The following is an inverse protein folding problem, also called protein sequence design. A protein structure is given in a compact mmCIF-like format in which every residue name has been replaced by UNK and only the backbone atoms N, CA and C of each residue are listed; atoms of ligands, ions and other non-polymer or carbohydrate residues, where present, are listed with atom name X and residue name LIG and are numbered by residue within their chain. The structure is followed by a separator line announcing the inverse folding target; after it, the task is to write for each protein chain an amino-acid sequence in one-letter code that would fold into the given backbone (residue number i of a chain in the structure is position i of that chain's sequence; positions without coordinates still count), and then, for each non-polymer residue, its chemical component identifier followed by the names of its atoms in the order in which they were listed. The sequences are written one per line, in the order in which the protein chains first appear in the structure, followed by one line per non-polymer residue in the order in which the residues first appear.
data_IF_042440240308
#
_entry.id   IF_042440240308
#
_cell.length_a   1.000
_cell.length_b   1.000
_cell.length_c   1.000
_cell.angle_alpha   90.00
_cell.angle_beta   90.00
_cell.angle_gamma   90.00
#
_symmetry.space_group_name_H-M   'P 1'
#
loop_
_entity.id
_entity.type
_entity.pdbx_description
1 polymer ?
#
# COMPACT_ATOMS: atom_id res chain seq x y z
N UNK A 1 10.61 -7.87 1.03
CA UNK A 1 9.70 -6.73 1.66
C UNK A 1 9.65 -5.66 0.70
N UNK A 2 8.25 -5.45 -0.02
CA UNK A 2 8.11 -4.61 -1.19
C UNK A 2 8.86 -3.61 -0.78
N UNK A 3 9.25 -2.72 -1.57
CA UNK A 3 10.45 -1.35 -2.16
C UNK A 3 9.86 -1.27 -3.46
N UNK A 4 10.35 0.61 -3.62
CA UNK A 4 9.93 1.26 -4.77
C UNK A 4 11.16 2.12 -4.61
N UNK A 5 11.52 2.50 -5.46
CA UNK A 5 12.80 3.97 -5.90
C UNK A 5 11.63 4.93 -6.71
N UNK A 6 12.50 6.02 -5.83
CA UNK A 6 12.03 7.29 -6.54
C UNK A 6 12.95 8.50 -5.96
N UNK A 7 12.89 9.07 -6.83
CA UNK A 7 14.50 9.75 -7.07
C UNK A 7 15.77 9.36 -6.51
N UNK A 8 15.94 7.84 -6.98
CA UNK A 8 17.16 7.26 -7.03
C UNK A 8 17.27 6.82 -5.27
N UNK A 9 16.13 6.85 -4.51
CA UNK A 9 16.17 6.84 -3.03
C UNK A 9 15.28 5.14 -3.20
N UNK A 10 15.89 4.14 -2.84
CA UNK A 10 15.06 3.10 -2.46
C UNK A 10 14.23 3.00 -0.93
N UNK A 11 12.73 3.24 -1.08
CA UNK A 11 11.50 2.65 -0.15
C UNK A 11 11.27 1.72 0.29
N UNK A 12 11.25 1.48 1.51
CA UNK A 12 10.53 -0.58 1.61
C UNK A 12 9.07 -0.39 2.36
N UNK A 13 8.54 -0.60 1.92
CA UNK A 13 7.25 -0.90 2.26
C UNK A 13 6.72 -0.79 4.26
N UNK A 14 6.24 -0.22 4.43
CA UNK A 14 6.46 -0.38 6.31
C UNK A 14 4.43 -0.23 6.48
N UNK A 15 3.55 -0.07 5.21
CA UNK A 15 2.15 0.07 5.81
C UNK A 15 1.32 -0.69 4.61
N UNK A 16 0.85 -1.62 4.38
CA UNK A 16 0.01 -2.38 3.17
C UNK A 16 -1.42 -1.72 3.38
N UNK A 17 -1.74 -0.84 2.96
CA UNK A 17 -3.61 -0.32 2.97
C UNK A 17 -3.61 0.58 1.83
N UNK A 18 -5.04 0.67 1.74
CA UNK A 18 -5.45 0.95 0.56
C UNK A 18 -7.43 1.45 0.91
N UNK A 19 -7.49 2.69 0.54
CA UNK A 19 -9.09 3.00 0.75
C UNK A 19 -10.14 2.97 -0.38
N UNK A 20 -10.95 2.64 -0.19
CA UNK A 20 -12.21 2.27 -1.35
C UNK A 20 -13.07 3.49 -1.41
N UNK A 21 -12.62 3.93 -2.83
CA UNK A 21 -13.62 5.08 -3.25
C UNK A 21 -14.64 5.09 -3.35
N UNK A 22 -15.66 4.16 -3.43
CA UNK A 22 -16.91 3.75 -3.31
C UNK A 22 -17.52 4.34 -1.33
N UNK A 23 -17.06 3.51 -0.59
CA UNK A 23 -17.51 3.46 0.65
C UNK A 23 -16.74 4.34 1.58
N UNK A 24 -15.40 4.68 0.94
CA UNK A 24 -14.59 5.57 2.01
C UNK A 24 -13.62 5.17 3.04
N UNK A 25 -14.08 3.29 2.75
CA UNK A 25 -13.10 2.59 4.44
C UNK A 25 -12.02 2.30 3.76
N UNK A 26 -11.52 2.28 4.50
CA UNK A 26 -9.63 2.34 5.02
C UNK A 26 -9.69 0.63 5.63
N UNK A 27 -8.83 -0.33 4.43
CA UNK A 27 -8.05 -1.31 5.13
C UNK A 27 -6.77 -1.71 4.98
N UNK A 28 -6.61 -2.34 5.95
CA UNK A 28 -5.15 -3.15 5.81
C UNK A 28 -4.82 -3.98 6.40
N UNK A 29 -3.68 -4.64 5.60
CA UNK A 29 -3.12 -6.05 5.46
C UNK A 29 -2.32 -5.98 6.75
N UNK A 30 -2.08 -6.89 7.82
CA UNK A 30 -0.75 -6.84 8.49
C UNK A 30 -0.28 -7.93 8.72
N UNK A 31 -0.49 -9.37 8.27
CA UNK A 31 -0.01 -10.71 7.89
C UNK A 31 -0.12 -11.05 6.60
N UNK A 32 0.60 -11.83 6.87
CA UNK A 32 0.60 -13.00 5.16
C UNK A 32 -0.59 -13.33 4.75
N UNK A 33 -1.17 -13.94 5.62
CA UNK A 33 -2.22 -14.35 5.19
C UNK A 33 -3.56 -13.27 6.21
N UNK A 34 -3.95 -12.70 5.32
CA UNK A 34 -4.54 -11.24 6.39
C UNK A 34 -5.61 -10.38 5.39
N UNK A 35 -6.36 -11.51 4.62
CA UNK A 35 -7.41 -11.07 3.36
C UNK A 35 -8.30 -10.44 4.22
N UNK A 36 -8.52 -9.21 3.49
CA UNK A 36 -10.51 -8.48 3.89
C UNK A 36 -10.26 -7.34 2.61
N UNK A 37 -11.88 -7.46 2.70
CA UNK A 37 -12.95 -6.55 1.88
C UNK A 37 -13.17 -5.20 2.75
N UNK A 38 -13.14 -4.55 2.27
CA UNK A 38 -14.00 -3.29 2.51
C UNK A 38 -15.44 -4.24 2.77
N UNK A 39 -16.27 -2.91 3.74
CA UNK A 39 -17.98 -3.06 3.67
C UNK A 39 -18.97 -3.24 2.60
N UNK A 40 -18.39 -2.53 1.30
CA UNK A 40 -19.01 -2.68 0.27
C UNK A 40 -18.99 -3.85 -0.74
N UNK A 41 -17.68 -4.50 -0.41
CA UNK A 41 -16.87 -5.57 -1.27
C UNK A 41 -16.57 -5.17 -2.69
N UNK A 42 -16.14 -3.81 -2.59
CA UNK A 42 -15.59 -3.48 -4.06
C UNK A 42 -14.14 -3.88 -3.99
N UNK A 43 -13.47 -3.47 -3.33
CA UNK A 43 -12.23 -4.04 -2.99
C UNK A 43 -11.51 -4.62 -1.86
N UNK A 44 -10.44 -5.58 -1.90
CA UNK A 44 -9.83 -5.88 -0.84
C UNK A 44 -8.64 -5.94 -0.37
N UNK A 45 -8.17 -6.39 0.10
CA UNK A 45 -6.13 -6.31 0.32
C UNK A 45 -5.89 -7.60 1.15
N UNK A 46 -4.75 -8.34 0.64
CA UNK A 46 -4.12 -9.32 1.56
C UNK A 46 -2.42 -9.35 1.23
N UNK A 47 -1.96 -10.25 1.96
CA UNK A 47 -0.39 -10.83 1.97
C UNK A 47 0.80 -9.63 3.08
N UNK A 48 -0.44 -8.68 3.82
CA UNK A 48 0.44 -7.89 4.64
C UNK A 48 1.86 -7.36 4.14
N UNK A 49 2.95 -6.92 4.48
CA UNK A 49 4.13 -6.30 4.34
C UNK A 49 4.88 -7.54 3.80
N UNK A 50 4.81 -8.23 2.63
CA UNK A 50 5.64 -9.49 1.95
C UNK A 50 5.49 -8.84 0.24
N UNK A 51 6.57 -10.00 -0.15
CA UNK A 51 6.61 -10.11 -1.26
C UNK A 51 5.30 -10.27 -2.59
N UNK A 52 4.65 -11.27 -1.95
CA UNK A 52 3.07 -11.61 -1.91
C UNK A 52 2.26 -11.12 -1.62
N UNK A 53 1.99 -9.57 -1.40
CA UNK A 53 1.39 -9.19 -1.34
C UNK A 53 0.60 -8.61 -2.21
N UNK A 54 -1.11 -8.37 -1.99
CA UNK A 54 -2.03 -7.66 -3.06
C UNK A 54 -2.73 -6.68 -2.86
N UNK A 55 -3.54 -5.80 -3.86
CA UNK A 55 -4.59 -5.50 -3.80
C UNK A 55 -5.68 -6.22 -4.81
N UNK A 56 -7.05 -5.78 -4.63
CA UNK A 56 -8.04 -6.63 -5.49
C UNK A 56 -9.18 -5.84 -5.65
N UNK A 57 -9.86 -5.77 -6.81
CA UNK A 57 -10.76 -4.41 -7.32
C UNK A 57 -10.61 -3.91 -8.44
N UNK A 58 -11.61 -2.74 -8.73
CA UNK A 58 -10.95 -2.25 -9.81
C UNK A 58 -10.56 -0.89 -9.65
N UNK A 59 -9.25 -0.63 -10.64
CA UNK A 59 -8.33 0.41 -10.84
C UNK A 59 -8.74 1.79 -9.75
N UNK A 60 -10.15 2.33 -10.35
CA UNK A 60 -11.01 3.13 -9.89
C UNK A 60 -11.69 3.35 -8.96
N UNK A 61 -11.55 2.32 -8.42
CA UNK A 61 -12.74 2.37 -6.44
C UNK A 61 -10.78 2.11 -6.08
N UNK A 62 -10.20 1.90 -6.17
CA UNK A 62 -8.72 1.96 -5.52
C UNK A 62 -8.16 2.74 -5.17
N UNK A 63 -7.85 3.88 -3.87
CA UNK A 63 -6.86 4.68 -3.58
C UNK A 63 -5.37 4.21 -2.89
N UNK A 64 -4.35 3.64 -3.28
CA UNK A 64 -3.23 3.11 -2.63
C UNK A 64 -3.15 3.99 -1.49
N UNK A 65 -3.30 3.34 0.06
CA UNK A 65 -2.61 4.29 1.18
C UNK A 65 -1.27 3.57 1.85
N UNK A 66 -0.62 2.86 0.90
CA UNK A 66 0.57 1.80 1.21
C UNK A 66 1.46 3.00 1.76
N UNK A 67 2.30 2.93 2.93
CA UNK A 67 3.33 3.85 3.28
C UNK A 67 4.91 3.35 3.43
N UNK A 68 6.03 3.78 2.56
CA UNK A 68 7.40 3.70 2.33
C UNK A 68 7.99 4.09 3.26
N UNK A 69 8.91 4.38 3.69
CA UNK A 69 9.68 4.31 4.77
C UNK A 69 11.69 4.09 3.97
N UNK A 70 12.30 5.23 4.08
CA UNK A 70 13.93 5.20 3.50
C UNK A 70 14.27 5.75 4.52
N UNK A 71 15.80 5.53 4.82
CA UNK A 71 16.96 5.90 6.00
C UNK A 71 17.61 6.89 5.32
N UNK A 72 17.57 8.50 5.82
CA UNK A 72 19.03 8.79 4.66
C UNK A 72 19.19 9.50 6.08
N UNK A 73 20.66 9.56 5.80
CA UNK A 73 21.56 10.91 6.83
C UNK A 73 21.23 10.50 8.53
N UNK A 74 20.90 9.23 8.85
CA UNK A 74 19.49 9.03 9.57
C UNK A 74 18.89 9.73 10.27
N UNK A 75 17.88 10.03 9.41
CA UNK A 75 16.47 10.65 9.41
C UNK A 75 15.50 9.25 8.48
N UNK A 76 14.49 9.25 8.88
CA UNK A 76 13.33 8.15 8.70
C UNK A 76 12.78 9.12 7.66
N UNK A 77 12.61 9.07 6.16
CA UNK A 77 11.13 9.31 5.46
C UNK A 77 10.60 8.41 4.71
N UNK A 78 8.86 9.34 5.39
CA UNK A 78 8.27 8.42 5.06
C UNK A 78 7.38 9.24 3.53
N UNK A 79 6.91 8.14 2.85
CA UNK A 79 6.61 8.32 1.23
C UNK A 79 4.66 7.49 1.25
N UNK A 80 4.11 8.16 0.65
CA UNK A 80 2.84 7.19 -0.13
C UNK A 80 3.39 6.86 -1.32
N UNK A 81 2.91 6.18 -1.95
CA UNK A 81 3.44 5.49 -3.52
C UNK A 81 3.02 6.85 -4.04
N UNK A 82 4.14 7.23 -5.09
CA UNK A 82 4.30 8.56 -5.91
C UNK A 82 3.21 8.06 -6.70
N UNK A 83 3.27 8.73 -7.70
CA UNK A 83 2.34 8.86 -9.16
C UNK A 83 3.38 8.48 -10.18
N UNK A 84 2.89 7.12 -10.84
CA UNK A 84 3.58 7.03 -11.91
C UNK A 84 3.99 8.41 -12.90
N UNK A 85 4.72 8.40 -13.32
CA UNK A 85 5.29 9.46 -14.32
C UNK A 85 4.16 9.02 -15.56
N UNK A 86 3.61 9.26 -16.09
CA UNK A 86 3.04 9.53 -17.37
C UNK A 86 4.10 9.26 -18.58
#
# INVERSE_FOLDING_TARGET
MPSIIYGGVRYTQTRHAIQCRKCSETIESKHRHDFKYCSCGAVAIDGGISAGNRILGDPSDIEDRSVYCAVIEKKKIFITRPPKNE
#
